data_IF_448577258429
#
_entry.id   IF_448577258429
#
_cell.length_a   1.000
_cell.length_b   1.000
_cell.length_c   1.000
_cell.angle_alpha   90.00
_cell.angle_beta   90.00
_cell.angle_gamma   90.00
#
_symmetry.space_group_name_H-M   'P 1'
#
loop_
_entity.id
_entity.type
_entity.pdbx_description
1 polymer ?
#
# COMPACT_ATOMS: atom_id res chain seq x y z
N UNK A 1 22.70 10.68 8.80
CA UNK A 1 21.52 10.07 8.17
C UNK A 1 21.25 8.75 9.32
N UNK A 2 20.09 8.78 10.10
CA UNK A 2 19.37 7.72 10.71
C UNK A 2 19.54 6.30 10.11
N UNK A 3 19.68 5.33 10.51
CA UNK A 3 19.71 4.15 10.07
C UNK A 3 18.12 3.28 10.08
N UNK A 4 17.25 3.31 9.26
CA UNK A 4 15.49 2.81 9.26
C UNK A 4 15.29 1.69 10.50
N UNK A 5 14.54 1.90 11.13
CA UNK A 5 14.01 1.14 12.67
C UNK A 5 13.85 -0.23 12.25
N UNK A 6 14.63 -0.92 12.49
CA UNK A 6 14.29 -2.66 12.33
C UNK A 6 12.90 -2.41 12.16
N UNK A 7 12.49 -3.80 11.44
CA UNK A 7 11.06 -4.33 11.70
C UNK A 7 10.88 -5.21 13.32
N UNK A 8 9.81 -4.77 13.73
CA UNK A 8 9.50 -5.26 15.04
C UNK A 8 8.02 -6.54 14.54
N UNK A 9 8.33 -7.68 15.50
CA UNK A 9 7.10 -8.65 15.19
C UNK A 9 5.65 -7.36 15.71
N UNK A 10 4.96 -8.21 14.53
CA UNK A 10 3.68 -7.42 14.99
C UNK A 10 3.31 -6.15 14.10
N UNK A 11 3.98 -6.12 13.77
CA UNK A 11 4.39 -4.69 12.22
C UNK A 11 3.24 -5.18 11.01
N UNK A 12 2.61 -4.18 10.65
CA UNK A 12 1.87 -4.53 9.47
C UNK A 12 2.56 -4.33 7.98
N UNK A 13 2.32 -5.29 7.08
CA UNK A 13 2.99 -5.30 6.21
C UNK A 13 1.92 -5.27 4.66
N UNK A 14 1.49 -4.83 3.91
CA UNK A 14 1.09 -4.61 3.23
C UNK A 14 2.01 -5.23 1.75
N UNK A 15 1.16 -6.50 1.50
CA UNK A 15 1.60 -7.07 0.35
C UNK A 15 1.31 -6.64 -1.02
N UNK A 16 2.53 -5.98 -2.38
CA UNK A 16 1.90 -5.50 -3.34
C UNK A 16 2.38 -6.68 -4.35
N UNK A 17 1.63 -6.15 -5.81
CA UNK A 17 2.17 -6.34 -6.77
C UNK A 17 3.43 -5.29 -7.34
N UNK A 18 4.00 -5.96 -8.11
CA UNK A 18 5.23 -5.41 -8.55
C UNK A 18 5.12 -4.22 -8.93
N UNK A 19 4.30 -4.05 -9.85
CA UNK A 19 3.59 -2.78 -10.59
C UNK A 19 3.61 -1.87 -9.29
N UNK A 20 2.42 -2.11 -8.81
CA UNK A 20 1.83 -0.54 -7.62
C UNK A 20 3.44 -0.61 -6.90
N UNK A 21 3.72 -1.44 -6.30
CA UNK A 21 5.19 -1.59 -5.61
C UNK A 21 6.08 -0.21 -6.21
N UNK A 22 6.16 -0.32 -7.74
CA UNK A 22 7.09 0.25 -8.13
C UNK A 22 6.64 1.95 -7.90
N UNK A 23 5.31 1.93 -8.65
CA UNK A 23 4.73 3.13 -8.72
C UNK A 23 4.52 3.90 -7.18
N UNK A 24 4.51 3.28 -6.15
CA UNK A 24 4.92 3.52 -4.52
C UNK A 24 5.95 4.59 -4.29
N UNK A 25 6.82 3.37 -4.56
CA UNK A 25 8.17 3.91 -4.19
C UNK A 25 8.69 5.30 -5.07
N UNK A 26 8.51 5.35 -6.12
CA UNK A 26 8.35 6.14 -7.21
C UNK A 26 7.81 7.78 -6.72
N UNK A 27 6.85 7.25 -5.85
CA UNK A 27 5.85 8.89 -5.81
C UNK A 27 4.91 8.99 -6.75
N UNK A 28 4.84 8.36 -7.94
CA UNK A 28 3.60 8.38 -8.66
C UNK A 28 2.37 8.40 -7.97
N UNK A 29 2.48 6.87 -7.66
CA UNK A 29 1.04 6.81 -7.04
C UNK A 29 1.21 6.94 -5.66
N UNK A 30 -0.04 7.86 -5.09
CA UNK A 30 -0.32 8.24 -3.77
C UNK A 30 -1.62 7.99 -3.39
N UNK A 31 -1.89 6.88 -3.74
CA UNK A 31 -3.09 6.16 -3.08
C UNK A 31 -3.09 4.74 -3.63
N UNK A 32 -3.44 4.22 -2.96
CA UNK A 32 -3.55 2.51 -2.78
C UNK A 32 -5.00 2.15 -2.49
N UNK A 33 -5.21 1.00 -3.44
CA UNK A 33 -6.50 0.58 -3.85
C UNK A 33 -7.34 -0.26 -3.26
N UNK A 34 -8.23 -0.91 -2.16
CA UNK A 34 -8.30 -1.96 -1.90
C UNK A 34 -9.81 -2.39 -1.42
N UNK A 35 -10.32 -3.46 -1.23
CA UNK A 35 -11.36 -3.69 -0.98
C UNK A 35 -11.42 -3.43 0.32
N UNK A 36 -11.08 -3.29 1.78
CA UNK A 36 -10.97 -2.77 2.70
C UNK A 36 -10.18 -2.00 3.52
N UNK A 37 -11.26 -1.48 4.38
CA UNK A 37 -11.07 -0.52 4.96
C UNK A 37 -10.11 -0.78 5.96
N UNK A 38 -8.61 0.09 5.84
CA UNK A 38 -7.70 -0.44 6.42
C UNK A 38 -7.00 0.20 7.65
N UNK A 39 -7.06 0.22 8.43
CA UNK A 39 -6.52 1.67 9.69
C UNK A 39 -5.31 2.39 9.14
N UNK A 40 -5.75 3.61 9.11
CA UNK A 40 -4.68 5.16 9.14
C UNK A 40 -3.24 4.23 10.26
N UNK A 41 -2.27 4.70 9.47
CA UNK A 41 -1.26 4.57 9.97
C UNK A 41 -0.04 4.06 9.10
N UNK A 42 1.31 3.50 10.13
CA UNK A 42 2.17 2.85 9.35
C UNK A 42 2.25 1.61 8.89
N UNK A 43 2.50 0.57 7.25
CA UNK A 43 2.38 -0.03 6.85
C UNK A 43 3.71 -0.13 6.18
N UNK A 44 4.39 -1.32 6.35
CA UNK A 44 5.51 -1.79 4.96
C UNK A 44 5.11 -2.43 4.08
N UNK A 45 5.71 -2.47 2.90
CA UNK A 45 5.62 -2.73 1.82
C UNK A 45 6.37 -3.93 1.30
N UNK A 46 5.27 -4.84 1.16
CA UNK A 46 6.34 -6.44 0.82
C UNK A 46 5.66 -7.33 -0.77
N UNK A 47 6.69 -7.93 -0.92
CA UNK A 47 6.51 -8.02 -2.39
C UNK A 47 7.65 -9.50 -2.57
N UNK A 48 7.37 -10.54 -3.34
CA UNK A 48 8.02 -11.69 -3.10
C UNK A 48 8.85 -11.79 -1.47
N UNK A 49 8.12 -11.79 -0.91
CA UNK A 49 8.64 -12.53 0.68
C UNK A 49 10.05 -11.47 0.90
N UNK A 50 9.84 -10.11 0.41
CA UNK A 50 10.93 -9.32 1.03
C UNK A 50 10.05 -8.05 1.28
N UNK A 51 10.85 -7.04 2.02
CA UNK A 51 10.54 -6.00 2.39
C UNK A 51 11.45 -4.55 1.83
N UNK A 52 10.19 -3.74 0.82
CA UNK A 52 10.97 -2.82 -0.03
C UNK A 52 10.76 -1.49 0.42
N UNK A 53 10.20 -1.22 1.33
CA UNK A 53 9.72 0.38 1.47
C UNK A 53 8.80 0.47 2.97
N UNK A 54 8.63 1.11 3.21
CA UNK A 54 7.60 1.77 4.40
C UNK A 54 6.69 3.54 3.65
N UNK A 55 5.75 2.88 4.20
CA UNK A 55 4.26 3.78 3.99
C UNK A 55 3.45 4.38 5.37
N UNK A 56 3.34 5.63 5.20
CA UNK A 56 2.16 6.28 6.28
C UNK A 56 1.00 6.39 5.47
N UNK A 57 -0.65 5.86 6.03
CA UNK A 57 -1.24 5.63 4.96
C UNK A 57 -2.36 6.31 5.86
N UNK A 58 -3.00 7.72 5.33
CA UNK A 58 -4.10 8.39 5.83
C UNK A 58 -5.30 7.47 6.32
N UNK A 59 -6.90 8.19 6.58
CA UNK A 59 -7.71 7.63 6.54
C UNK A 59 -8.28 7.05 5.44
N UNK A 60 -8.73 5.96 5.76
CA UNK A 60 -9.66 5.03 4.35
C UNK A 60 -10.32 6.10 3.34
N UNK A 61 -10.14 6.23 2.43
CA UNK A 61 -11.86 7.20 1.64
C UNK A 61 -12.52 6.38 1.02
N UNK A 62 -13.84 5.70 1.00
CA UNK A 62 -14.81 4.93 0.31
C UNK A 62 -14.89 5.80 -0.66
N UNK A 63 -14.94 4.90 -1.72
CA UNK A 63 -15.19 5.19 -3.16
C UNK A 63 -16.15 4.51 -3.49
N UNK A 64 -17.14 5.35 -3.80
CA UNK A 64 -18.52 4.49 -4.11
C UNK A 64 -19.22 5.12 -5.74
N UNK A 65 -18.73 6.16 -6.07
CA UNK A 65 -18.90 5.98 -7.60
C UNK A 65 -18.26 6.31 -8.58
N UNK A 66 -18.67 6.14 -9.43
CA UNK A 66 -17.47 6.05 -10.98
C UNK A 66 -16.68 7.32 -11.40
N UNK A 67 -17.42 8.75 -11.10
CA UNK A 67 -17.09 9.75 -10.80
C UNK A 67 -15.73 10.35 -10.04
N UNK A 68 -16.50 9.86 -8.96
CA UNK A 68 -15.31 10.17 -7.75
C UNK A 68 -14.10 9.12 -8.38
N UNK A 69 -14.17 7.73 -8.68
CA UNK A 69 -13.19 7.08 -8.93
C UNK A 69 -12.04 7.73 -10.16
N UNK A 70 -12.78 8.08 -11.47
CA UNK A 70 -11.81 8.57 -11.98
C UNK A 70 -11.41 10.20 -11.60
N UNK A 71 -12.18 11.25 -10.84
CA UNK A 71 -11.24 11.95 -10.57
C UNK A 71 -10.23 11.45 -9.42
N UNK A 72 -10.15 10.48 -9.02
CA UNK A 72 -8.84 10.05 -7.97
C UNK A 72 -7.62 9.11 -8.90
N UNK A 73 -8.18 9.25 -10.18
CA UNK A 73 -7.44 8.24 -11.15
C UNK A 73 -5.75 8.75 -11.46
N UNK A 74 -4.92 10.30 -10.91
CA UNK A 74 -3.90 10.73 -10.85
C UNK A 74 -3.31 9.94 -9.85
N UNK A 75 -4.33 9.67 -8.57
CA UNK A 75 -3.48 9.58 -7.39
C UNK A 75 -3.47 8.21 -7.65
N UNK A 76 -4.37 6.82 -7.80
CA UNK A 76 -4.57 5.79 -7.87
C UNK A 76 -3.72 4.80 -8.75
N UNK A 77 -3.90 5.64 -10.32
CA UNK A 77 -2.96 4.93 -11.16
C UNK A 77 -4.03 3.84 -11.46
N UNK A 78 -5.08 3.34 -11.37
CA UNK A 78 -5.50 1.75 -11.36
C UNK A 78 -6.74 2.30 -13.11
N UNK A 79 -5.89 1.55 -13.85
CA UNK A 79 -6.76 2.00 -15.21
C UNK A 79 -8.00 0.94 -15.41
N UNK A 80 -8.54 1.03 -14.61
CA UNK A 80 -10.09 0.41 -14.53
C UNK A 80 -11.78 1.20 -15.03
N UNK A 81 -12.37 0.86 -15.87
CA UNK A 81 -13.58 1.53 -16.16
C UNK A 81 -14.45 1.54 -14.93
N UNK A 82 -14.58 0.63 -14.37
CA UNK A 82 -15.60 0.48 -13.17
C UNK A 82 -14.70 -0.19 -11.76
N UNK A 83 -15.07 0.05 -10.92
CA UNK A 83 -14.99 0.08 -9.73
C UNK A 83 -14.54 -1.28 -9.42
N UNK A 84 -13.58 -1.40 -9.04
CA UNK A 84 -12.63 -2.85 -9.07
C UNK A 84 -13.02 -3.90 -8.01
N UNK A 85 -13.20 -3.38 -6.91
CA UNK A 85 -14.50 -4.07 -5.85
C UNK A 85 -15.85 -3.72 -5.30
N UNK A 86 -16.55 -4.51 -4.84
CA UNK A 86 -18.22 -4.18 -4.55
C UNK A 86 -17.72 -3.11 -3.75
N UNK A 87 -16.78 -3.15 -2.97
CA UNK A 87 -16.72 -2.09 -1.51
C UNK A 87 -15.33 -1.57 -1.94
N UNK A 88 -14.98 -0.53 -2.39
CA UNK A 88 -13.86 0.33 -2.85
C UNK A 88 -13.23 1.25 -2.09
N UNK A 89 -11.96 1.07 -1.50
CA UNK A 89 -11.13 1.71 -0.70
C UNK A 89 -10.21 2.88 -1.21
N UNK A 90 -9.87 3.95 -1.19
CA UNK A 90 -8.77 4.64 -1.53
C UNK A 90 -7.82 4.61 -0.32
N UNK A 91 -6.70 4.53 -0.23
CA UNK A 91 -6.20 4.21 1.27
C UNK A 91 -4.80 5.51 0.22
N UNK A 92 -5.06 7.40 1.10
CA UNK A 92 -4.17 7.77 0.98
C UNK A 92 -2.43 7.65 1.24
N UNK A 93 -1.52 7.65 0.05
CA UNK A 93 0.00 7.73 0.83
C UNK A 93 0.72 8.97 1.04
N UNK A 94 0.42 9.47 2.43
CA UNK A 94 0.78 10.49 2.83
C UNK A 94 2.62 10.47 2.96
N UNK A 95 3.52 9.98 3.16
CA UNK A 95 5.06 9.49 2.81
C UNK A 95 5.14 8.06 2.39
N UNK A 96 6.15 8.44 1.71
CA UNK A 96 6.89 7.06 1.64
C UNK A 96 8.44 7.17 1.73
N UNK A 97 9.04 5.85 1.95
CA UNK A 97 10.36 5.42 2.22
C UNK A 97 11.04 4.51 1.74
N UNK A 98 11.95 4.38 0.61
CA UNK A 98 12.17 3.24 0.48
C UNK A 98 13.04 2.44 1.39
N UNK A 99 13.31 0.99 1.53
CA UNK A 99 14.30 0.17 2.49
C UNK A 99 15.14 -0.37 2.08
N UNK A 100 16.73 -0.96 1.93
CA UNK A 100 16.89 -2.27 1.50
C UNK A 100 16.65 -3.75 2.20
N UNK A 101 16.18 -4.34 0.85
CA UNK A 101 15.49 -5.46 1.18
C UNK A 101 15.89 -6.47 2.13
N UNK A 102 16.18 -6.64 3.32
CA UNK A 102 17.01 -7.40 4.08
C UNK A 102 16.09 -7.89 4.69
N UNK A 103 14.99 -7.68 5.07
CA UNK A 103 13.32 -8.10 6.10
C UNK A 103 12.88 -9.22 4.98
N UNK A 104 12.14 -10.40 5.34
CA UNK A 104 11.66 -11.06 4.75
C UNK A 104 10.09 -10.92 5.28
N UNK A 105 9.00 -11.26 4.85
CA UNK A 105 7.80 -12.06 5.62
C UNK A 105 7.01 -13.15 4.91
N UNK A 106 6.16 -13.76 5.15
CA UNK A 106 5.86 -15.34 5.24
C UNK A 106 5.78 -15.47 3.70
N UNK A 107 5.88 -16.49 3.00
CA UNK A 107 5.74 -17.24 1.53
C UNK A 107 4.61 -17.44 1.47
N UNK A 108 4.21 -16.85 0.27
CA UNK A 108 2.66 -16.57 -0.23
C UNK A 108 1.65 -15.99 0.56
N UNK A 109 2.06 -14.79 1.37
CA UNK A 109 1.35 -13.87 2.18
C UNK A 109 0.49 -13.03 1.11
N UNK A 110 -0.39 -12.71 1.40
CA UNK A 110 -2.12 -11.80 0.32
C UNK A 110 -2.59 -10.78 1.19
N UNK A 111 -2.68 -9.30 0.67
CA UNK A 111 -3.27 -8.64 1.76
C UNK A 111 -1.94 -8.04 2.59
N UNK A 112 -2.88 -7.85 4.12
CA UNK A 112 -2.17 -7.81 4.98
C UNK A 112 -2.10 -8.45 5.79
N UNK A 113 -0.50 -8.50 6.14
CA UNK A 113 0.14 -9.40 7.20
C UNK A 113 1.25 -8.80 8.03
N UNK A 114 1.01 -9.48 9.18
CA UNK A 114 2.08 -8.87 10.53
C UNK A 114 3.54 -9.41 10.34
N UNK A 115 4.46 -8.90 10.71
CA UNK A 115 5.67 -9.56 10.75
C UNK A 115 5.63 -10.44 11.82
N UNK A 116 6.75 -11.46 11.77
CA UNK A 116 6.63 -12.65 12.55
C UNK A 116 8.67 -12.36 13.70
#
# INVERSE_FOLDING_TARGET
MAAPQPLQKGDRILILKERWLGLILSGDKTMEIRSKRLRAGKYYLGYKEKIYGCVSIGLPVPITTIEQWRTLYPRHLVNSSTLPYERTFGLPILSVRSLEGTYKHPKGAIGIVKYR
#
